data_IF_556755935236
#
_entry.id   IF_556755935236
#
_cell.length_a   1.000
_cell.length_b   1.000
_cell.length_c   1.000
_cell.angle_alpha   90.00
_cell.angle_beta   90.00
_cell.angle_gamma   90.00
#
_symmetry.space_group_name_H-M   'P 1'
#
loop_
_entity.id
_entity.type
_entity.pdbx_description
1 polymer ?
#
# COMPACT_ATOMS: atom_id res chain seq x y z
N UNK A 1 -8.70 9.09 5.02
CA UNK A 1 -10.20 10.04 4.61
C UNK A 1 -10.88 9.88 6.17
N UNK A 2 -10.72 9.78 7.51
CA UNK A 2 -11.58 9.96 8.60
C UNK A 2 -13.40 9.99 7.61
N UNK A 3 -14.31 8.66 8.37
CA UNK A 3 -15.30 8.63 8.51
C UNK A 3 -15.72 10.16 9.18
N UNK A 4 -16.09 11.22 8.70
CA UNK A 4 -16.86 12.25 9.17
C UNK A 4 -18.51 11.01 9.93
N UNK A 5 -18.59 10.57 10.82
CA UNK A 5 -19.70 10.06 11.37
C UNK A 5 -21.00 11.06 10.81
N UNK A 6 -20.29 12.27 11.48
CA UNK A 6 -21.58 13.68 10.55
C UNK A 6 -21.24 13.48 9.10
N UNK A 7 -20.97 13.08 8.75
CA UNK A 7 -21.35 13.33 6.89
C UNK A 7 -22.06 11.89 6.33
N UNK A 8 -21.95 10.55 6.85
CA UNK A 8 -22.77 9.67 6.86
C UNK A 8 -24.10 10.10 7.73
N UNK A 9 -23.96 10.43 8.86
CA UNK A 9 -25.32 10.78 9.20
C UNK A 9 -26.37 11.60 8.94
N UNK A 10 -25.82 12.88 8.06
CA UNK A 10 -26.31 13.47 7.39
C UNK A 10 -27.11 13.08 5.94
N UNK A 11 -25.69 11.83 5.78
CA UNK A 11 -26.41 11.61 4.29
C UNK A 11 -27.79 10.58 4.23
N UNK A 12 -27.64 9.72 5.59
CA UNK A 12 -28.79 9.07 6.17
C UNK A 12 -29.81 9.42 6.61
N UNK A 13 -29.68 10.65 7.21
CA UNK A 13 -31.39 11.15 7.63
C UNK A 13 -32.61 11.58 6.91
N UNK A 14 -32.28 11.88 5.32
CA UNK A 14 -33.49 11.48 4.70
C UNK A 14 -34.13 10.04 4.75
N UNK A 15 -33.67 9.25 4.32
CA UNK A 15 -33.50 7.75 4.97
C UNK A 15 -33.98 7.38 6.05
N UNK A 16 -33.68 7.84 7.06
CA UNK A 16 -34.61 7.99 8.66
C UNK A 16 -35.91 8.49 8.66
N UNK A 17 -36.19 9.66 7.88
CA UNK A 17 -36.97 10.25 7.45
C UNK A 17 -38.58 9.74 7.09
N UNK A 18 -37.90 8.74 6.00
CA UNK A 18 -38.55 7.94 5.40
C UNK A 18 -39.18 6.53 6.08
N UNK A 19 -38.02 6.00 7.11
CA UNK A 19 -38.62 5.19 7.27
C UNK A 19 -39.47 5.71 8.98
N UNK A 20 -38.97 6.96 9.48
CA UNK A 20 -39.95 7.09 10.47
C UNK A 20 -41.03 7.70 9.96
N UNK A 21 -41.85 8.05 8.99
CA UNK A 21 -43.14 8.45 8.02
C UNK A 21 -43.77 7.28 7.73
N UNK A 22 -42.72 5.94 7.72
CA UNK A 22 -43.40 4.55 6.97
C UNK A 22 -44.35 4.22 8.27
N UNK A 23 -43.36 4.28 9.68
CA UNK A 23 -43.97 3.74 11.03
C UNK A 23 -45.30 4.19 11.54
N UNK A 24 -45.08 5.31 11.35
CA UNK A 24 -46.24 7.00 11.57
C UNK A 24 -47.45 6.19 11.40
N UNK A 25 -47.27 6.29 9.70
CA UNK A 25 -48.35 5.64 8.54
C UNK A 25 -48.66 3.88 8.97
N UNK A 26 -47.66 3.20 9.35
CA UNK A 26 -48.39 2.33 9.50
C UNK A 26 -49.02 2.17 10.54
N UNK A 27 -48.42 2.68 12.33
CA UNK A 27 -49.41 2.82 13.29
C UNK A 27 -50.66 3.31 12.98
N UNK A 28 -50.64 4.45 12.42
CA UNK A 28 -52.28 5.46 12.41
C UNK A 28 -52.56 4.32 11.47
N UNK A 29 -52.42 3.64 10.23
CA UNK A 29 -53.41 2.72 9.94
C UNK A 29 -54.20 1.76 10.84
N UNK A 30 -53.34 0.99 11.64
CA UNK A 30 -53.83 -0.27 12.22
C UNK A 30 -54.48 0.55 13.42
N UNK A 31 -54.64 1.62 13.98
CA UNK A 31 -55.14 1.49 14.85
C UNK A 31 -56.88 2.96 14.64
N UNK A 32 -56.63 3.29 13.23
CA UNK A 32 -57.48 4.00 12.80
C UNK A 32 -58.03 3.91 11.79
N UNK A 33 -58.29 3.30 10.72
CA UNK A 33 -58.68 2.87 9.83
C UNK A 33 -59.87 2.67 9.40
N UNK A 34 -60.73 3.47 8.87
CA UNK A 34 -62.38 2.40 9.11
C UNK A 34 -62.98 1.82 8.28
N UNK A 35 -61.87 1.63 7.19
CA UNK A 35 -62.19 0.80 5.98
C UNK A 35 -60.60 0.03 5.56
N UNK A 36 -61.18 -1.36 5.51
CA UNK A 36 -60.31 -2.36 5.17
C UNK A 36 -59.39 -1.70 3.57
N UNK A 37 -59.83 -1.63 2.90
CA UNK A 37 -59.38 -1.74 1.25
C UNK A 37 -57.98 -0.02 1.96
N UNK A 38 -58.55 0.82 2.27
CA UNK A 38 -57.71 1.85 3.01
C UNK A 38 -56.44 1.66 3.57
N UNK A 39 -57.14 1.01 5.02
CA UNK A 39 -56.35 0.28 5.55
C UNK A 39 -54.90 -0.41 4.85
N UNK A 40 -55.06 -1.39 4.05
CA UNK A 40 -54.57 -2.17 3.40
C UNK A 40 -53.46 -1.40 2.23
N UNK A 41 -54.22 -0.23 1.83
CA UNK A 41 -53.33 0.42 0.55
C UNK A 41 -52.18 0.96 1.65
N UNK A 42 -52.51 1.70 2.73
CA UNK A 42 -51.89 2.60 3.76
C UNK A 42 -50.43 1.69 4.29
N UNK A 43 -50.91 0.63 4.53
CA UNK A 43 -49.97 -0.79 4.99
C UNK A 43 -48.42 -0.75 4.11
N UNK A 44 -49.23 -0.98 2.98
CA UNK A 44 -48.65 -1.19 1.64
C UNK A 44 -47.82 0.04 1.15
N UNK A 45 -48.07 1.43 1.43
CA UNK A 45 -47.35 2.53 1.17
C UNK A 45 -46.24 2.48 1.93
N UNK A 46 -46.63 2.54 3.51
CA UNK A 46 -45.93 2.29 4.57
C UNK A 46 -44.97 1.10 4.50
N UNK A 47 -44.99 0.25 4.04
CA UNK A 47 -43.95 -1.13 3.75
C UNK A 47 -42.94 -0.71 2.55
N UNK A 48 -43.75 0.06 1.45
CA UNK A 48 -43.35 0.77 1.02
C UNK A 48 -41.88 2.06 1.43
N UNK A 49 -42.23 2.69 1.92
CA UNK A 49 -41.85 3.98 2.43
C UNK A 49 -40.51 3.38 3.69
N UNK A 50 -40.86 2.23 4.17
CA UNK A 50 -39.81 1.16 5.16
C UNK A 50 -38.31 0.63 4.30
N UNK A 51 -39.33 -0.30 3.22
CA UNK A 51 -38.18 -1.00 2.39
C UNK A 51 -37.16 -0.46 1.52
N UNK A 52 -37.66 0.38 1.35
CA UNK A 52 -36.57 1.02 0.19
C UNK A 52 -35.67 1.57 0.98
N UNK A 53 -35.77 2.68 1.98
CA UNK A 53 -34.55 3.37 2.17
C UNK A 53 -33.72 2.54 3.18
N UNK A 54 -34.15 0.87 4.10
CA UNK A 54 -33.59 0.28 4.69
C UNK A 54 -32.48 -0.52 3.72
N UNK A 55 -33.09 -0.73 2.46
CA UNK A 55 -31.90 -1.55 1.23
C UNK A 55 -31.00 -0.41 0.75
N UNK A 56 -31.05 0.71 0.68
CA UNK A 56 -30.44 1.65 0.35
C UNK A 56 -29.56 1.95 1.46
N UNK A 57 -29.72 1.62 2.69
CA UNK A 57 -28.84 2.25 3.77
C UNK A 57 -27.99 0.53 3.59
N UNK A 58 -28.68 0.30 3.75
CA UNK A 58 -27.77 -1.50 3.98
C UNK A 58 -26.57 -1.61 2.41
N UNK A 59 -26.93 -1.35 1.47
CA UNK A 59 -26.27 -0.87 0.49
C UNK A 59 -24.96 0.28 0.51
N UNK A 60 -25.38 1.07 1.42
CA UNK A 60 -24.19 2.40 1.13
C UNK A 60 -23.34 1.50 2.40
N UNK A 61 -23.64 1.38 3.11
CA UNK A 61 -22.93 0.66 4.81
C UNK A 61 -22.32 -0.38 4.08
N UNK A 62 -22.44 -1.52 3.19
CA UNK A 62 -21.79 -2.68 2.63
C UNK A 62 -21.08 -2.11 1.53
N UNK A 63 -20.85 -1.35 0.98
CA UNK A 63 -20.51 -0.66 0.07
C UNK A 63 -19.16 0.35 0.72
N UNK A 64 -19.84 0.98 1.65
CA UNK A 64 -18.38 1.70 2.34
C UNK A 64 -17.44 0.89 3.44
N UNK A 65 -17.69 -0.85 4.01
CA UNK A 65 -17.41 -1.34 4.65
C UNK A 65 -16.02 -2.18 3.45
N UNK A 66 -17.38 -2.70 2.55
CA UNK A 66 -16.37 -3.71 1.48
C UNK A 66 -15.15 -2.72 0.67
N UNK A 67 -15.31 -1.23 0.68
CA UNK A 67 -14.59 -0.08 0.07
C UNK A 67 -13.27 0.15 0.83
N UNK A 68 -13.33 0.02 2.17
CA UNK A 68 -12.50 0.11 3.22
C UNK A 68 -11.46 -1.07 3.40
N UNK A 69 -12.40 -2.45 3.14
CA UNK A 69 -11.47 -3.39 3.06
C UNK A 69 -10.37 -3.58 1.88
N UNK A 70 -11.35 -3.51 1.26
CA UNK A 70 -10.19 -2.92 -0.48
C UNK A 70 -9.27 -2.26 -0.47
N UNK A 71 -9.53 -0.97 0.17
CA UNK A 71 -8.30 -0.33 0.19
C UNK A 71 -7.46 -0.46 0.85
N UNK A 72 -7.55 -0.88 2.01
CA UNK A 72 -6.55 -1.23 3.16
C UNK A 72 -5.50 -2.50 2.27
N UNK A 73 -6.20 -3.74 1.86
CA UNK A 73 -5.88 -4.57 1.39
C UNK A 73 -5.00 -4.16 -0.46
N UNK A 74 -5.67 -3.54 -0.62
CA UNK A 74 -4.59 -2.92 -1.70
C UNK A 74 -3.61 -2.15 -1.42
N UNK A 75 -3.56 -0.82 0.02
CA UNK A 75 -2.65 -0.63 -0.04
C UNK A 75 -1.28 -1.39 0.30
N UNK A 76 -1.76 -2.88 1.39
CA UNK A 76 -0.74 -2.99 1.89
C UNK A 76 0.23 -4.10 1.18
N UNK A 77 -1.31 -4.87 0.16
CA UNK A 77 -0.54 -5.92 -1.05
C UNK A 77 0.66 -5.23 -2.20
N UNK A 78 0.03 -3.50 -2.01
CA UNK A 78 0.80 -3.13 -2.97
C UNK A 78 2.33 -1.99 -2.23
N UNK A 79 2.24 -2.20 -0.90
CA UNK A 79 3.37 -1.98 0.14
C UNK A 79 4.61 -2.97 0.14
N UNK A 80 3.89 -4.32 0.04
CA UNK A 80 4.49 -5.40 0.43
C UNK A 80 5.05 -5.18 -1.10
N UNK A 81 4.80 -4.88 -2.56
CA UNK A 81 5.38 -5.88 -3.41
C UNK A 81 6.70 -4.50 -3.36
N UNK A 82 6.19 -2.77 -3.07
CA UNK A 82 6.93 -2.33 -3.23
C UNK A 82 8.36 -2.33 -2.12
N UNK A 83 8.36 -3.35 -1.51
CA UNK A 83 9.51 -3.81 -0.36
C UNK A 83 10.00 -4.62 -1.15
N UNK A 84 9.37 -5.49 -1.73
CA UNK A 84 10.17 -7.11 -2.55
C UNK A 84 11.02 -5.70 -3.36
N UNK A 85 10.81 -5.42 -4.48
CA UNK A 85 10.86 -4.43 -5.32
C UNK A 85 12.28 -3.98 -4.90
N UNK A 86 12.33 -2.89 -3.44
CA UNK A 86 13.00 -2.39 -2.96
C UNK A 86 14.37 -3.34 -2.68
N UNK A 87 14.17 -4.53 -2.37
CA UNK A 87 15.08 -5.30 -1.59
C UNK A 87 15.47 -5.94 -2.49
N UNK A 88 15.24 -6.47 -3.32
CA UNK A 88 15.66 -6.87 -4.83
C UNK A 88 16.80 -5.76 -5.65
N UNK A 89 16.18 -4.73 -5.73
CA UNK A 89 17.47 -3.41 -5.75
C UNK A 89 18.28 -3.81 -5.01
N UNK A 90 18.14 -3.82 -3.97
CA UNK A 90 19.46 -4.03 -2.83
C UNK A 90 20.17 -4.96 -3.17
N UNK A 91 19.74 -6.20 -3.10
CA UNK A 91 20.10 -7.41 -3.44
C UNK A 91 21.43 -7.54 -5.01
N UNK A 92 20.31 -6.70 -6.00
CA UNK A 92 21.03 -6.71 -7.24
C UNK A 92 22.32 -5.70 -6.88
N UNK A 93 22.57 -4.74 -6.23
CA UNK A 93 23.59 -3.77 -6.39
C UNK A 93 24.35 -4.22 -5.61
N UNK A 94 23.75 -4.98 -4.51
CA UNK A 94 24.97 -5.61 -3.46
C UNK A 94 26.06 -6.61 -4.10
N UNK A 95 25.10 -7.61 -5.50
CA UNK A 95 25.60 -8.51 -6.24
C UNK A 95 26.67 -7.99 -7.19
N UNK A 96 26.27 -6.78 -7.46
CA UNK A 96 27.17 -6.05 -8.86
C UNK A 96 28.17 -5.36 -8.05
N UNK A 97 28.35 -5.08 -6.37
CA UNK A 97 29.15 -5.06 -6.12
C UNK A 97 30.42 -6.33 -5.33
N UNK A 98 30.08 -7.04 -5.82
CA UNK A 98 30.29 -8.37 -5.51
C UNK A 98 30.42 -8.84 -3.68
N UNK A 99 29.41 -8.39 -3.24
CA UNK A 99 29.27 -8.56 -1.10
C UNK A 99 28.44 -9.73 -1.31
N UNK A 100 28.91 -10.39 -0.87
CA UNK A 100 28.06 -11.96 -0.62
C UNK A 100 28.13 -12.76 0.96
N UNK A 101 28.04 -11.47 1.42
CA UNK A 101 27.99 -11.21 3.37
C UNK A 101 26.25 -11.57 3.37
N UNK A 102 25.81 -12.51 4.15
CA UNK A 102 24.29 -12.25 4.80
C UNK A 102 23.81 -11.04 4.56
N UNK A 103 22.19 -10.74 4.15
CA UNK A 103 21.58 -10.03 3.98
C UNK A 103 21.44 -9.39 5.76
N UNK A 104 21.99 -8.44 6.20
CA UNK A 104 21.99 -7.80 7.57
C UNK A 104 21.60 -6.09 7.30
N UNK A 105 20.63 -5.66 8.28
CA UNK A 105 21.14 -4.41 8.79
C UNK A 105 21.97 -3.72 8.85
N UNK A 106 23.16 -4.34 9.39
CA UNK A 106 24.21 -3.71 9.68
C UNK A 106 25.19 -3.69 8.34
N UNK A 107 25.33 -4.68 7.33
CA UNK A 107 25.78 -4.94 6.15
C UNK A 107 24.97 -3.75 5.54
N UNK A 108 23.67 -3.56 4.90
CA UNK A 108 23.15 -2.65 4.31
C UNK A 108 23.63 -1.27 4.52
N UNK A 109 23.77 -0.89 5.92
CA UNK A 109 23.93 0.07 6.51
C UNK A 109 25.51 0.68 6.11
N UNK A 110 26.24 0.05 6.06
CA UNK A 110 27.97 -0.12 5.74
C UNK A 110 27.77 0.05 4.31
N UNK A 111 27.08 -0.46 3.79
CA UNK A 111 26.98 -0.21 2.32
C UNK A 111 26.26 1.49 1.60
N UNK A 112 25.24 1.81 2.69
CA UNK A 112 24.69 2.57 2.43
C UNK A 112 25.33 3.77 2.62
N UNK A 113 26.64 3.82 3.50
CA UNK A 113 27.78 4.77 3.64
C UNK A 113 28.53 5.19 2.58
N UNK A 114 28.50 4.08 1.61
CA UNK A 114 29.98 3.75 0.22
C UNK A 114 29.39 5.11 -0.75
N UNK A 115 30.33 5.85 -1.07
CA UNK A 115 30.49 6.98 -1.96
C UNK A 115 31.45 6.16 -3.31
N UNK A 116 31.16 7.00 -4.50
CA UNK A 116 30.97 6.67 -5.87
C UNK A 116 32.18 6.12 -6.30
N UNK A 117 33.24 6.78 -5.32
CA UNK A 117 34.95 6.57 -6.29
C UNK A 117 34.96 5.07 -4.89
N UNK A 118 34.48 4.37 -4.22
CA UNK A 118 34.52 3.08 -3.33
C UNK A 118 33.46 2.18 -4.26
N UNK A 119 32.29 2.72 -4.26
CA UNK A 119 31.53 1.83 -5.70
C UNK A 119 32.49 1.71 -6.89
N UNK A 120 32.94 2.56 -7.42
CA UNK A 120 33.74 2.65 -8.53
C UNK A 120 34.79 1.36 -8.67
N UNK A 121 35.14 1.37 -7.25
CA UNK A 121 36.27 0.33 -7.40
C UNK A 121 35.57 -1.42 -7.30
N UNK A 122 34.57 -1.66 -6.98
CA UNK A 122 34.07 -2.69 -6.83
C UNK A 122 32.83 -2.97 -7.96
N UNK A 123 32.24 -2.06 -8.47
CA UNK A 123 31.14 -2.44 -9.61
C UNK A 123 31.85 -3.30 -10.72
N UNK A 124 30.48 -4.65 -10.52
CA UNK A 124 31.09 -5.53 -11.96
C UNK A 124 29.50 -5.80 -12.14
N UNK A 125 28.94 -4.51 -13.24
CA UNK A 125 27.82 -5.45 -13.43
C UNK A 125 27.56 -5.93 -14.54
N UNK A 126 27.12 -7.54 -14.40
CA UNK A 126 27.23 -8.96 -15.47
C UNK A 126 25.93 -8.39 -15.89
N UNK A 127 25.88 -9.22 -17.41
CA UNK A 127 24.38 -9.34 -17.87
C UNK A 127 23.27 -9.61 -17.17
N UNK A 128 23.42 -10.59 -16.15
CA UNK A 128 22.67 -10.96 -15.20
C UNK A 128 22.29 -9.99 -14.45
N UNK A 129 23.04 -8.92 -13.93
CA UNK A 129 22.90 -8.05 -12.93
C UNK A 129 22.41 -6.65 -13.76
N UNK A 130 22.62 -6.91 -15.19
CA UNK A 130 21.85 -5.86 -15.70
C UNK A 130 20.24 -5.90 -16.46
N UNK A 131 19.97 -7.20 -16.56
CA UNK A 131 18.25 -8.12 -16.84
C UNK A 131 17.96 -7.66 -15.62
N UNK A 132 18.28 -8.41 -14.31
CA UNK A 132 17.51 -7.93 -13.08
C UNK A 132 17.33 -6.71 -12.87
N UNK A 133 17.95 -6.10 -13.23
CA UNK A 133 17.97 -4.32 -12.98
C UNK A 133 16.76 -3.88 -13.96
N UNK A 134 16.94 -4.45 -14.91
CA UNK A 134 15.61 -3.88 -16.10
C UNK A 134 14.48 -4.20 -15.64
N UNK A 135 14.21 -5.68 -15.44
CA UNK A 135 13.09 -6.06 -14.51
C UNK A 135 13.08 -5.23 -13.11
N UNK A 136 13.60 -4.52 -12.40
CA UNK A 136 13.43 -3.87 -10.83
C UNK A 136 12.89 -2.68 -11.45
N UNK A 137 13.28 -2.56 -12.39
CA UNK A 137 12.90 -0.91 -13.20
C UNK A 137 11.77 -0.91 -13.74
N UNK A 138 11.23 -1.90 -14.83
CA UNK A 138 9.88 -1.97 -15.09
C UNK A 138 8.62 -2.93 -13.78
N UNK A 139 9.15 -3.14 -13.10
CA UNK A 139 8.27 -3.98 -11.62
C UNK A 139 8.35 -2.53 -10.60
N UNK A 140 9.21 -1.40 -10.82
CA UNK A 140 8.74 -0.01 -10.05
C UNK A 140 7.95 1.04 -10.52
N UNK A 141 8.00 0.56 -12.38
CA UNK A 141 7.35 1.33 -12.74
C UNK A 141 5.90 1.48 -13.00
N UNK A 142 6.02 -0.09 -13.48
CA UNK A 142 4.65 -0.89 -12.81
C UNK A 142 3.47 -0.34 -11.37
N UNK A 143 4.82 -0.35 -10.75
CA UNK A 143 4.10 0.09 -9.08
C UNK A 143 3.39 1.32 -9.07
N UNK A 144 4.41 2.58 -9.90
CA UNK A 144 3.89 3.73 -9.90
C UNK A 144 3.03 3.84 -10.80
N UNK A 145 2.72 3.55 -11.84
CA UNK A 145 1.62 3.59 -12.83
C UNK A 145 -0.07 2.90 -12.01
N UNK A 146 0.55 1.66 -11.10
CA UNK A 146 -0.55 1.49 -10.47
C UNK A 146 -1.02 2.37 -8.91
N UNK A 147 -0.18 2.84 -8.66
CA UNK A 147 -0.12 4.01 -7.63
C UNK A 147 -0.99 5.24 -7.93
N UNK A 148 -0.94 5.92 -9.50
CA UNK A 148 -1.36 6.82 -10.11
C UNK A 148 -3.04 6.36 -10.29
N UNK A 149 -3.67 4.96 -10.16
CA UNK A 149 -5.01 4.73 -10.25
C UNK A 149 -5.36 4.70 -9.03
N UNK A 150 -4.83 4.49 -7.76
CA UNK A 150 -5.43 3.76 -6.75
C UNK A 150 -5.33 4.80 -5.42
N UNK A 151 -3.85 5.95 -5.48
CA UNK A 151 -3.70 6.72 -4.60
C UNK A 151 -3.14 6.29 -3.43
N UNK A 152 -2.20 5.16 -3.22
CA UNK A 152 -2.19 4.51 -2.22
C UNK A 152 -0.69 5.10 -1.28
N UNK A 153 0.02 5.41 -1.81
CA UNK A 153 1.36 5.79 -1.71
C UNK A 153 1.14 7.53 -1.50
N UNK A 154 1.79 8.36 -0.82
CA UNK A 154 1.94 9.57 -0.83
C UNK A 154 2.89 10.32 -1.85
N UNK A 155 2.41 11.59 -1.97
CA UNK A 155 3.52 12.44 -2.94
C UNK A 155 5.23 12.19 -2.70
N UNK A 156 5.51 12.60 -1.48
CA UNK A 156 6.48 12.19 -1.04
C UNK A 156 7.52 10.98 -1.55
N UNK A 157 6.46 9.62 -1.27
CA UNK A 157 6.74 8.27 -1.19
C UNK A 157 6.88 8.38 -3.12
N UNK A 158 5.93 8.60 -3.52
CA UNK A 158 6.22 8.59 -5.29
C UNK A 158 7.18 9.46 -6.00
N UNK A 159 7.66 10.61 -4.86
CA UNK A 159 8.49 11.57 -6.19
C UNK A 159 10.39 10.39 -5.51
N UNK A 160 10.74 10.06 -4.31
CA UNK A 160 11.18 9.07 -3.90
C UNK A 160 11.47 8.10 -4.55
N UNK A 161 10.30 7.08 -4.88
CA UNK A 161 10.30 5.91 -5.74
C UNK A 161 10.54 6.41 -7.39
N UNK A 162 10.11 7.52 -7.75
CA UNK A 162 10.73 8.09 -9.16
C UNK A 162 11.65 8.04 -9.30
N UNK A 163 12.33 9.05 -8.32
CA UNK A 163 13.85 9.12 -8.63
C UNK A 163 14.74 7.82 -8.41
N UNK A 164 14.25 6.77 -7.94
CA UNK A 164 15.08 5.60 -7.72
C UNK A 164 14.40 5.05 -9.48
N UNK A 165 13.49 4.98 -9.67
CA UNK A 165 13.36 4.25 -10.72
C UNK A 165 14.16 5.29 -12.40
N UNK A 166 14.28 6.73 -12.34
CA UNK A 166 15.43 7.64 -12.69
C UNK A 166 16.42 7.23 -12.76
N UNK A 167 16.87 6.93 -11.49
CA UNK A 167 18.40 6.62 -11.61
C UNK A 167 18.85 5.08 -11.48
N UNK A 168 17.71 4.27 -11.91
CA UNK A 168 18.01 2.90 -12.32
C UNK A 168 18.32 2.79 -14.13
N UNK A 169 17.38 3.59 -14.76
CA UNK A 169 17.36 3.80 -16.32
C UNK A 169 18.36 4.47 -16.60
N UNK A 170 18.81 5.77 -15.27
CA UNK A 170 20.40 5.78 -15.85
C UNK A 170 21.28 5.03 -15.84
N UNK A 171 21.33 4.29 -14.95
CA UNK A 171 22.19 3.40 -14.80
C UNK A 171 23.10 2.42 -16.06
N UNK A 172 21.13 1.78 -16.20
CA UNK A 172 20.94 0.80 -17.08
C UNK A 172 21.43 1.33 -18.49
N UNK A 173 21.34 2.60 -19.20
CA UNK A 173 21.89 3.57 -20.31
C UNK A 173 23.12 3.43 -20.39
N UNK A 174 24.05 4.06 -19.01
CA UNK A 174 25.56 4.11 -18.92
C UNK A 174 25.77 3.02 -19.05
N UNK A 175 25.64 1.57 -18.44
CA UNK A 175 26.12 0.42 -18.46
C UNK A 175 26.06 -0.18 -19.86
N UNK A 176 25.11 0.02 -20.55
CA UNK A 176 24.67 -0.37 -22.30
C UNK A 176 25.59 0.08 -22.88
N UNK A 177 25.48 1.51 -23.24
CA UNK A 177 25.86 2.17 -23.90
C UNK A 177 27.72 2.76 -23.87
N UNK A 178 27.29 3.58 -22.82
CA UNK A 178 28.79 4.19 -22.55
C UNK A 178 29.96 3.39 -21.28
N UNK A 179 29.62 2.34 -21.03
CA UNK A 179 30.74 1.54 -20.11
C UNK A 179 31.27 2.37 -19.12
N UNK A 180 31.05 3.58 -18.62
CA UNK A 180 31.65 4.29 -17.70
C UNK A 180 31.55 4.11 -16.62
N UNK A 181 32.44 3.19 -15.55
CA UNK A 181 32.54 2.92 -13.98
C UNK A 181 32.17 3.43 -13.37
N UNK A 182 32.41 5.17 -13.53
CA UNK A 182 32.64 6.34 -12.32
C UNK A 182 31.21 6.60 -12.38
N UNK A 183 30.65 7.05 -13.59
CA UNK A 183 29.28 7.18 -13.87
C UNK A 183 27.98 6.05 -13.22
N UNK A 184 28.41 5.19 -13.45
CA UNK A 184 27.50 4.12 -13.21
C UNK A 184 27.54 4.29 -11.80
N UNK A 185 28.89 4.05 -10.82
CA UNK A 185 29.31 3.82 -9.72
C UNK A 185 28.21 5.48 -8.79
N UNK A 186 28.14 6.41 -9.39
CA UNK A 186 27.45 7.46 -8.91
C UNK A 186 25.85 7.57 -9.40
N UNK A 187 25.45 6.79 -10.14
CA UNK A 187 23.92 6.15 -10.45
C UNK A 187 23.69 5.16 -9.63
N UNK A 188 24.64 3.91 -8.73
CA UNK A 188 24.30 3.15 -7.79
C UNK A 188 24.40 3.76 -6.80
N UNK A 189 25.49 5.01 -6.16
CA UNK A 189 25.24 5.70 -4.68
C UNK A 189 24.05 6.47 -5.17
N UNK A 190 23.32 7.11 -6.21
CA UNK A 190 21.99 7.61 -6.05
C UNK A 190 20.71 7.19 -5.77
N UNK A 191 20.92 5.71 -6.10
CA UNK A 191 19.36 4.47 -6.10
C UNK A 191 20.06 4.29 -4.05
N UNK A 192 21.00 4.45 -3.97
CA UNK A 192 20.89 3.95 -2.75
C UNK A 192 20.94 4.88 -1.73
N UNK A 193 21.08 6.10 -2.53
CA UNK A 193 20.80 7.16 -1.06
C UNK A 193 19.02 7.52 -1.22
N UNK A 194 18.35 7.05 -2.30
CA UNK A 194 16.89 7.30 -2.15
C UNK A 194 16.28 6.16 -1.92
N UNK A 195 16.93 4.87 -1.76
CA UNK A 195 16.61 3.74 -0.48
C UNK A 195 16.65 3.78 0.61
N UNK A 196 17.94 5.32 0.89
CA UNK A 196 17.87 4.90 2.26
C UNK A 196 16.60 6.40 2.70
N UNK A 197 16.23 7.20 2.27
CA UNK A 197 15.57 8.29 2.15
C UNK A 197 14.01 7.18 2.45
N UNK A 198 13.44 6.44 1.74
CA UNK A 198 12.41 5.73 1.64
C UNK A 198 12.18 5.15 3.03
N UNK A 199 13.29 4.50 3.47
CA UNK A 199 13.41 3.62 4.84
C UNK A 199 13.21 4.61 6.36
N UNK A 200 14.25 6.07 5.76
CA UNK A 200 13.57 6.87 6.70
C UNK A 200 12.07 7.70 6.77
N UNK A 201 11.70 7.50 5.92
CA UNK A 201 10.21 8.38 5.21
C UNK A 201 9.14 7.34 5.59
N UNK A 202 9.66 6.13 5.31
CA UNK A 202 8.32 4.93 6.25
C UNK A 202 9.19 4.57 6.87
N UNK A 203 8.50 4.52 8.38
CA UNK A 203 9.01 3.40 9.50
C UNK A 203 8.24 1.90 9.07
N UNK A 204 7.14 1.93 8.51
CA UNK A 204 6.73 0.46 8.03
C UNK A 204 7.26 0.30 7.36
N UNK A 205 8.12 0.59 6.15
CA UNK A 205 8.95 0.04 5.21
C UNK A 205 10.38 -0.17 5.87
N UNK A 206 10.75 0.02 6.70
CA UNK A 206 11.93 0.01 7.41
C UNK A 206 11.69 -1.58 8.50
N UNK A 207 10.61 -1.31 9.24
CA UNK A 207 10.04 -2.67 9.92
C UNK A 207 10.09 -3.71 9.13
N UNK A 208 9.31 -3.75 7.72
CA UNK A 208 9.10 -4.33 6.55
C UNK A 208 10.40 -4.95 6.26
N UNK A 209 11.50 -4.02 5.58
CA UNK A 209 12.76 -4.61 5.40
C UNK A 209 13.27 -5.26 6.68
N UNK A 210 13.56 -4.91 7.85
CA UNK A 210 13.79 -5.84 8.80
C UNK A 210 12.78 -7.06 8.89
N UNK A 211 12.26 -7.08 9.03
CA UNK A 211 10.95 -8.65 8.26
C UNK A 211 11.92 -9.45 7.40
N UNK A 212 11.65 -8.98 6.66
CA UNK A 212 12.53 -9.68 5.16
C UNK A 212 13.95 -9.85 5.14
N UNK A 213 14.61 -9.18 5.86
CA UNK A 213 16.18 -9.54 6.49
C UNK A 213 16.34 -10.14 7.31
N UNK A 214 15.56 -10.57 8.09
CA UNK A 214 15.29 -11.48 9.22
C UNK A 214 15.52 -13.05 9.05
N UNK A 215 15.89 -14.07 9.23
CA UNK A 215 16.02 -15.32 8.90
C UNK A 215 14.42 -15.56 9.86
N UNK A 216 13.72 -16.80 9.48
CA UNK A 216 12.66 -16.81 10.22
C UNK A 216 13.43 -17.99 11.50
N UNK A 217 13.39 -16.92 12.49
CA UNK A 217 13.44 -17.70 13.70
C UNK A 217 13.86 -16.67 14.80
N UNK A 218 13.15 -16.23 16.04
CA UNK A 218 13.40 -15.71 17.11
C UNK A 218 11.83 -14.81 17.66
N UNK A 219 11.04 -14.79 17.39
CA UNK A 219 10.13 -14.38 18.32
C UNK A 219 10.26 -14.52 20.03
N UNK A 220 10.91 -13.40 20.60
CA UNK A 220 11.71 -13.85 22.08
C UNK A 220 10.40 -13.28 22.45
N UNK A 221 9.66 -14.51 23.31
CA UNK A 221 8.06 -14.70 23.77
C UNK A 221 7.43 -15.44 24.52
N UNK A 222 8.23 -16.65 24.41
CA UNK A 222 7.40 -17.81 25.48
C UNK A 222 8.38 -18.12 26.12
N UNK A 223 8.43 -17.33 27.70
CA UNK A 223 9.64 -17.32 28.84
C UNK A 223 9.63 -18.76 29.01
N UNK A 224 10.57 -19.55 29.27
CA UNK A 224 10.49 -21.12 29.95
C UNK A 224 10.08 -21.22 31.41
N UNK A 225 9.21 -22.54 30.91
CA UNK A 225 8.95 -22.83 32.37
C UNK A 225 10.34 -23.96 32.72
N UNK A 226 10.88 -23.80 33.40
CA UNK A 226 11.76 -24.38 34.03
C UNK A 226 10.82 -25.52 35.46
N UNK A 227 11.63 -26.60 34.78
CA UNK A 227 11.43 -27.55 35.87
C UNK A 227 10.33 -27.97 36.85
N UNK A 228 10.03 -29.25 36.78
CA UNK A 228 10.47 -30.84 37.49
C UNK A 228 10.27 -31.28 36.91
#
# INVERSE_FOLDING_TARGET
MKLNIRTFLLKSLPYLMSIAGGIILYTGAIDNAPNANIRDLVINVSASLLSIPLVFLLYDYTNSRVARQMKKSVIHSMTDKLNDVLVNTIMMLRDAMGVRNKLSLENLNRMLVWRAPEIARRLNITPRVLDALHSCHNDLDTLLFRNSQTNTLTPDQVQILSSIARAMAHLINETKFHKNRHVSAKYVENIMGHILDWLDADSVAALNLAHHLTPPESIPGQGGKNKK
#
